data_IF_328916878022
#
_entry.id   IF_328916878022
#
_cell.length_a   1.000
_cell.length_b   1.000
_cell.length_c   1.000
_cell.angle_alpha   90.00
_cell.angle_beta   90.00
_cell.angle_gamma   90.00
#
_symmetry.space_group_name_H-M   'P 1'
#
loop_
_entity.id
_entity.type
_entity.pdbx_description
1 polymer ?
#
# COMPACT_ATOMS: atom_id res chain seq x y z
N UNK A 1 -1.63 -22.47 5.02
CA UNK A 1 -0.32 -21.65 5.28
C UNK A 1 0.03 -21.81 6.54
N UNK A 2 -0.88 -21.97 7.83
CA UNK A 2 -0.47 -22.02 8.90
C UNK A 2 0.63 -23.14 9.69
N UNK A 3 0.47 -24.46 9.14
CA UNK A 3 0.66 -25.40 9.40
C UNK A 3 2.51 -25.46 9.33
N UNK A 4 2.64 -25.52 7.63
CA UNK A 4 3.65 -25.10 7.18
C UNK A 4 5.12 -23.98 7.87
N UNK A 5 4.82 -23.02 7.99
CA UNK A 5 5.59 -22.17 8.58
C UNK A 5 6.65 -22.05 9.69
N UNK A 6 5.93 -23.15 10.56
CA UNK A 6 6.94 -23.41 12.10
C UNK A 6 7.99 -24.89 11.61
N UNK A 7 7.45 -25.45 10.57
CA UNK A 7 8.12 -26.93 9.45
C UNK A 7 9.59 -26.40 8.73
N UNK A 8 9.27 -25.41 8.38
CA UNK A 8 10.41 -24.15 7.79
C UNK A 8 11.42 -23.25 8.69
N UNK A 9 10.95 -23.46 9.85
CA UNK A 9 12.21 -22.66 10.82
C UNK A 9 11.16 -21.36 10.93
N UNK A 10 10.06 -21.12 10.30
CA UNK A 10 9.15 -19.67 10.29
C UNK A 10 8.69 -19.57 11.78
N UNK A 11 9.46 -18.18 12.75
CA UNK A 11 8.79 -18.42 13.78
C UNK A 11 8.00 -16.96 14.36
N UNK A 12 8.24 -16.31 12.68
CA UNK A 12 7.68 -14.85 12.86
C UNK A 12 7.34 -14.65 11.32
N UNK A 13 6.33 -13.95 10.82
CA UNK A 13 6.02 -13.28 9.67
C UNK A 13 4.63 -12.15 9.80
N UNK A 14 5.50 -11.15 8.73
CA UNK A 14 3.87 -10.29 8.29
C UNK A 14 2.94 -10.32 7.53
N UNK A 15 1.52 -10.71 8.13
CA UNK A 15 0.77 -11.18 7.14
C UNK A 15 -0.13 -9.67 6.32
N UNK A 16 0.74 -9.92 5.19
CA UNK A 16 -0.02 -8.78 4.22
C UNK A 16 -1.06 -9.17 3.11
N UNK A 17 -1.74 -10.06 3.82
CA UNK A 17 -2.89 -10.32 2.86
C UNK A 17 -4.33 -9.83 3.31
N UNK A 18 -4.49 -8.84 2.35
CA UNK A 18 -6.08 -7.98 2.49
C UNK A 18 -7.00 -8.71 1.73
N UNK A 19 -8.41 -8.71 1.94
CA UNK A 19 -9.13 -9.22 0.89
C UNK A 19 -9.43 -7.85 -0.18
N UNK A 20 -10.16 -8.01 -1.20
CA UNK A 20 -10.58 -7.32 -2.03
C UNK A 20 -11.37 -6.03 -1.59
N UNK A 21 -11.95 -6.41 -0.39
CA UNK A 21 -12.73 -5.31 0.33
C UNK A 21 -11.53 -4.68 1.04
N UNK A 22 -10.97 -4.92 1.75
CA UNK A 22 -9.90 -4.52 2.56
C UNK A 22 -9.15 -3.02 2.07
N UNK A 23 -8.75 -3.89 0.57
CA UNK A 23 -8.06 -3.15 -0.50
C UNK A 23 -8.64 -1.91 -1.10
N UNK A 24 -10.62 -1.99 -1.48
CA UNK A 24 -11.46 -1.01 -1.83
C UNK A 24 -11.81 0.44 -0.39
N UNK A 25 -11.58 -0.37 0.77
CA UNK A 25 -11.28 -0.02 2.15
C UNK A 25 -10.48 1.19 2.24
N UNK A 26 -9.26 0.93 1.91
CA UNK A 26 -8.05 1.45 1.57
C UNK A 26 -8.19 2.46 0.52
N UNK A 27 -8.37 2.52 -0.31
CA UNK A 27 -8.45 3.72 -1.25
C UNK A 27 -9.04 4.69 -0.66
N UNK A 28 -10.49 4.55 -0.18
CA UNK A 28 -11.24 5.91 0.45
C UNK A 28 -10.31 6.22 1.80
N UNK A 29 -10.19 5.30 3.04
CA UNK A 29 -8.83 5.70 3.72
C UNK A 29 -8.35 6.31 3.46
N UNK A 30 -7.44 6.02 2.54
CA UNK A 30 -5.75 7.00 2.01
C UNK A 30 -6.18 8.36 1.72
N UNK A 31 -6.90 8.50 1.79
CA UNK A 31 -8.17 10.14 1.01
C UNK A 31 -8.10 11.00 2.76
N UNK A 32 -8.11 10.13 3.99
CA UNK A 32 -8.85 10.64 4.89
C UNK A 32 -7.39 10.50 6.00
N UNK A 33 -7.22 10.74 6.35
CA UNK A 33 -5.56 10.06 7.03
C UNK A 33 -6.16 9.76 8.47
N UNK A 34 -6.88 10.53 9.26
CA UNK A 34 -7.42 10.58 10.61
C UNK A 34 -8.50 9.45 10.31
N UNK A 35 -9.20 9.29 9.52
CA UNK A 35 -9.88 8.15 9.73
C UNK A 35 -9.41 6.60 9.39
N UNK A 36 -8.26 6.69 8.56
CA UNK A 36 -7.42 5.88 8.49
C UNK A 36 -6.77 5.10 9.79
N UNK A 37 -6.00 6.13 10.65
CA UNK A 37 -5.57 5.92 11.74
C UNK A 37 -6.80 5.58 13.05
N UNK A 38 -8.11 6.12 13.32
CA UNK A 38 -9.38 5.47 14.11
C UNK A 38 -9.37 4.39 13.77
N UNK A 39 -9.74 3.60 12.22
CA UNK A 39 -9.96 3.04 11.40
C UNK A 39 -8.89 1.35 12.62
N UNK A 40 -7.24 1.65 12.12
CA UNK A 40 -6.33 1.08 12.41
C UNK A 40 -6.32 1.20 13.77
N UNK A 41 -6.52 1.57 14.61
CA UNK A 41 -6.65 1.83 16.03
C UNK A 41 -8.24 0.83 16.29
N UNK A 42 -9.18 1.19 16.30
CA UNK A 42 -10.48 -0.20 16.19
C UNK A 42 -10.19 -1.23 15.76
N UNK A 43 -9.16 -1.80 14.85
CA UNK A 43 -8.73 -3.10 14.27
C UNK A 43 -7.96 -3.71 15.70
N UNK A 44 -6.76 -3.08 15.63
CA UNK A 44 -6.11 -2.83 16.77
C UNK A 44 -6.74 -3.74 18.08
N UNK A 45 -7.71 -2.86 18.97
CA UNK A 45 -8.50 -3.51 19.92
C UNK A 45 -9.13 -4.83 19.91
N UNK A 46 -9.85 -4.61 18.93
CA UNK A 46 -10.48 -5.92 18.33
C UNK A 46 -9.74 -7.26 18.58
N UNK A 47 -8.56 -7.21 18.11
CA UNK A 47 -7.62 -8.30 17.78
C UNK A 47 -6.45 -8.12 19.95
N UNK A 48 -6.88 -7.48 20.50
CA UNK A 48 -6.05 -7.50 21.68
C UNK A 48 -6.29 -8.61 22.80
N UNK A 49 -5.32 -9.76 22.58
CA UNK A 49 -5.38 -10.78 23.54
C UNK A 49 -4.46 -12.00 23.20
N UNK A 50 -4.39 -12.46 22.16
CA UNK A 50 -3.50 -13.28 21.57
C UNK A 50 -1.84 -13.09 22.22
N UNK A 51 -0.99 -13.52 23.05
CA UNK A 51 0.32 -13.19 23.29
C UNK A 51 1.14 -13.29 21.88
N UNK A 52 1.15 -14.14 20.78
CA UNK A 52 1.29 -14.38 19.16
C UNK A 52 0.74 -13.51 18.41
N UNK A 53 0.07 -12.71 18.82
CA UNK A 53 -0.33 -11.39 17.14
C UNK A 53 -0.02 -10.56 17.42
N UNK A 54 1.07 -9.65 17.32
CA UNK A 54 1.06 -8.30 17.23
C UNK A 54 0.63 -7.12 16.17
N UNK A 55 -0.25 -6.60 16.26
CA UNK A 55 -0.52 -5.81 15.44
C UNK A 55 0.50 -4.20 15.08
N UNK A 56 1.74 -4.35 14.79
CA UNK A 56 2.47 -3.54 15.04
C UNK A 56 2.52 -2.66 13.42
N UNK A 57 1.97 -3.09 12.33
CA UNK A 57 2.52 -2.40 11.06
C UNK A 57 0.69 -2.35 10.37
N UNK A 58 1.28 -1.37 9.32
CA UNK A 58 0.41 -0.80 8.36
C UNK A 58 0.31 -0.88 7.43
N UNK A 59 -0.76 -1.78 6.24
CA UNK A 59 0.25 -1.95 4.75
C UNK A 59 -0.37 -0.97 3.39
N UNK A 60 0.28 -0.40 2.60
CA UNK A 60 -0.42 0.27 1.90
C UNK A 60 -0.27 -0.40 0.45
N UNK A 61 -0.67 0.32 -0.53
CA UNK A 61 -0.64 -0.41 -1.92
C UNK A 61 -0.93 1.13 -2.89
N UNK A 62 0.48 1.30 -2.87
CA UNK A 62 0.59 2.50 -4.16
C UNK A 62 0.20 2.18 -5.85
N UNK A 63 0.85 1.26 -6.13
CA UNK A 63 0.39 0.88 -7.57
C UNK A 63 0.41 -0.83 -7.27
N UNK A 64 -0.32 -1.21 -8.86
CA UNK A 64 -0.52 -2.60 -8.67
C UNK A 64 0.62 -3.74 -9.02
N UNK A 65 0.27 -4.44 -10.16
CA UNK A 65 1.48 -5.71 -10.30
C UNK A 65 2.00 -5.66 -11.65
N UNK A 66 3.11 -6.08 -11.96
CA UNK A 66 4.01 -6.43 -13.69
C UNK A 66 3.09 -6.82 -14.54
N UNK A 67 2.81 -7.82 -13.93
CA UNK A 67 2.55 -9.40 -14.80
C UNK A 67 1.46 -9.08 -15.16
N UNK A 68 1.05 -10.24 -16.42
CA UNK A 68 0.16 -9.77 -16.88
C UNK A 68 -0.65 -10.63 -16.62
N UNK A 69 -1.97 -10.64 -16.77
CA UNK A 69 -2.86 -9.79 -17.27
C UNK A 69 -2.98 -8.04 -16.84
N UNK A 70 -2.63 -8.11 -15.64
CA UNK A 70 -3.04 -7.08 -15.25
C UNK A 70 -2.26 -5.78 -15.33
N UNK A 71 -1.14 -5.48 -15.49
CA UNK A 71 -0.12 -5.05 -15.55
C UNK A 71 -0.68 -3.45 -15.38
N UNK A 72 -0.51 -3.10 -13.66
CA UNK A 72 -0.94 -2.29 -13.28
C UNK A 72 0.09 -1.51 -11.77
N UNK A 73 1.14 -1.77 -12.14
CA UNK A 73 2.58 -1.26 -11.72
C UNK A 73 2.82 0.52 -12.28
N UNK A 74 3.29 1.39 -11.40
CA UNK A 74 3.08 2.86 -11.95
C UNK A 74 4.36 3.22 -12.52
N UNK A 75 4.74 3.11 -13.56
CA UNK A 75 5.92 2.90 -14.71
C UNK A 75 6.35 4.12 -15.35
N UNK A 76 7.48 4.96 -15.26
CA UNK A 76 8.19 6.06 -15.93
C UNK A 76 8.15 5.58 -17.28
N UNK A 77 8.68 4.42 -17.67
CA UNK A 77 8.71 4.29 -19.35
C UNK A 77 7.97 2.91 -19.49
N UNK A 78 6.96 2.72 -20.27
CA UNK A 78 5.50 1.88 -20.79
C UNK A 78 6.16 0.50 -20.54
N UNK A 79 4.97 -0.04 -19.81
CA UNK A 79 5.12 -1.54 -19.90
C UNK A 79 5.81 -2.26 -20.85
N UNK A 80 6.27 -3.29 -21.55
CA UNK A 80 6.40 -4.47 -22.53
C UNK A 80 5.47 -4.67 -22.41
N UNK A 81 3.96 -4.74 -23.60
CA UNK A 81 3.40 -5.76 -23.76
C UNK A 81 3.52 -7.40 -23.49
N UNK A 82 2.49 -7.75 -24.25
CA UNK A 82 2.54 -9.03 -24.50
C UNK A 82 3.98 -9.80 -25.57
N UNK A 83 4.70 -10.21 -25.46
CA UNK A 83 5.86 -10.66 -26.33
C UNK A 83 6.74 -9.68 -26.73
N UNK A 84 6.91 -8.56 -25.98
CA UNK A 84 7.84 -7.46 -26.19
C UNK A 84 7.20 -6.29 -26.89
N UNK A 85 6.27 -6.00 -27.33
CA UNK A 85 5.50 -5.22 -28.29
C UNK A 85 5.30 -4.06 -26.92
N UNK A 86 6.10 -2.62 -27.67
CA UNK A 86 5.88 -1.32 -26.68
C UNK A 86 4.35 -1.37 -26.86
N UNK A 87 4.02 -0.78 -25.30
CA UNK A 87 2.92 0.26 -25.14
C UNK A 87 2.72 1.28 -24.77
N UNK A 88 1.89 2.00 -24.36
CA UNK A 88 2.46 3.26 -23.65
C UNK A 88 1.78 3.66 -22.40
N UNK A 89 0.76 2.13 -21.75
CA UNK A 89 0.43 1.79 -20.79
C UNK A 89 1.97 2.04 -19.49
N UNK A 90 2.13 2.87 -18.76
CA UNK A 90 2.67 3.63 -17.75
C UNK A 90 1.87 3.28 -15.90
N UNK A 91 0.37 2.97 -16.29
CA UNK A 91 -0.09 3.02 -15.09
C UNK A 91 0.02 4.28 -13.89
N UNK A 92 -0.91 4.26 -13.09
CA UNK A 92 -1.08 5.73 -12.00
C UNK A 92 -0.63 4.94 -11.07
N UNK A 93 -0.59 5.93 -9.68
CA UNK A 93 -0.73 5.75 -8.58
C UNK A 93 -2.01 5.69 -8.11
N UNK A 94 -2.01 4.44 -6.75
CA UNK A 94 -3.40 4.84 -6.23
C UNK A 94 -3.79 5.51 -5.25
N UNK A 95 -2.62 6.27 -5.11
CA UNK A 95 -2.71 7.61 -4.05
C UNK A 95 -1.54 8.87 -4.40
N UNK A 96 -2.41 10.39 -4.33
CA UNK A 96 -0.84 10.74 -4.82
C UNK A 96 -0.11 10.86 -3.62
N UNK A 97 1.09 11.71 -3.95
CA UNK A 97 2.14 11.75 -2.72
C UNK A 97 1.55 12.49 -2.02
N UNK A 98 1.07 13.54 -1.60
CA UNK A 98 0.50 14.55 -0.60
C UNK A 98 -0.31 13.59 0.03
N UNK A 99 -1.24 12.84 -0.17
CA UNK A 99 -2.16 11.81 0.47
C UNK A 99 -1.73 10.58 1.62
N UNK A 100 -0.51 10.56 0.58
CA UNK A 100 0.40 9.00 1.04
C UNK A 100 1.10 9.68 2.37
N UNK A 101 2.30 11.04 1.81
CA UNK A 101 2.93 11.74 2.73
C UNK A 101 1.89 11.58 4.21
N UNK A 102 0.56 12.07 4.07
CA UNK A 102 -0.32 12.91 5.22
C UNK A 102 -0.59 11.38 5.96
N UNK A 103 -1.05 9.93 5.35
CA UNK A 103 -1.14 8.97 5.58
C UNK A 103 -0.49 7.78 6.77
N UNK A 104 1.42 8.88 6.09
CA UNK A 104 2.14 8.00 6.42
C UNK A 104 2.46 8.85 7.71
N UNK A 105 2.07 9.58 7.83
CA UNK A 105 2.33 10.61 9.58
C UNK A 105 1.79 10.10 10.66
N UNK A 106 -0.02 9.51 10.28
CA UNK A 106 -0.50 9.37 10.76
C UNK A 106 -0.42 8.45 11.84
N UNK A 107 -0.16 6.89 11.21
CA UNK A 107 0.71 5.66 11.94
C UNK A 107 1.88 6.22 12.47
N UNK A 108 2.72 6.83 11.96
CA UNK A 108 3.98 6.97 12.22
C UNK A 108 3.86 7.63 13.99
N UNK A 109 2.59 8.79 13.87
CA UNK A 109 2.55 9.32 15.65
C UNK A 109 2.07 8.10 16.71
N UNK A 110 1.60 7.40 16.28
CA UNK A 110 1.19 6.22 17.17
C UNK A 110 2.26 4.75 16.91
N UNK A 111 3.95 5.06 16.67
CA UNK A 111 4.29 4.40 16.76
C UNK A 111 4.15 2.86 15.75
N UNK A 112 3.53 3.00 14.58
CA UNK A 112 3.16 1.36 13.55
C UNK A 112 4.51 1.81 12.52
N UNK A 113 4.84 0.73 12.28
CA UNK A 113 5.28 1.03 11.09
C UNK A 113 4.61 0.81 9.90
N UNK A 114 5.14 1.65 8.66
CA UNK A 114 4.57 1.77 7.46
C UNK A 114 5.31 0.56 6.49
N UNK A 115 4.24 -0.59 6.09
CA UNK A 115 4.72 -1.53 4.61
C UNK A 115 4.41 -0.99 3.83
N UNK A 116 4.81 -0.40 3.04
CA UNK A 116 4.23 -0.24 1.31
C UNK A 116 4.66 -0.62 0.02
N UNK A 117 3.82 -1.67 -0.37
CA UNK A 117 4.39 -2.01 -1.80
C UNK A 117 3.67 -0.51 -2.70
N UNK A 118 5.33 -0.82 -3.71
CA UNK A 118 5.08 0.14 -4.49
C UNK A 118 6.26 -0.76 -5.64
N UNK A 119 5.35 -1.32 -6.62
CA UNK A 119 6.90 -1.99 -7.93
C UNK A 119 7.20 -0.90 -8.92
N UNK A 120 5.96 -0.15 -9.16
CA UNK A 120 6.58 0.95 -10.29
C UNK A 120 7.45 1.71 -9.92
N UNK A 121 8.63 2.37 -10.77
CA UNK A 121 9.56 2.99 -10.53
C UNK A 121 9.27 5.02 -10.36
N UNK A 122 7.73 4.72 -10.67
CA UNK A 122 7.16 6.19 -10.77
C UNK A 122 7.18 6.91 -9.20
N UNK A 123 7.14 5.92 -8.13
CA UNK A 123 6.42 6.86 -7.14
C UNK A 123 8.43 7.12 -6.35
N UNK A 124 7.85 8.69 -5.65
CA UNK A 124 9.54 9.26 -5.31
C UNK A 124 10.26 9.71 -6.37
N UNK A 125 9.90 9.56 -7.80
CA UNK A 125 10.85 9.84 -8.53
C UNK A 125 10.72 11.24 -9.20
N UNK A 126 12.21 12.27 -8.97
CA UNK A 126 11.77 13.81 -8.75
C UNK A 126 11.26 14.40 -10.08
N UNK A 127 11.21 13.63 -10.99
CA UNK A 127 11.01 14.07 -12.05
C UNK A 127 9.59 14.15 -12.47
N UNK A 128 8.38 13.24 -11.35
CA UNK A 128 7.10 13.39 -11.87
C UNK A 128 6.94 14.41 -11.11
N UNK A 129 6.09 15.18 -11.55
CA UNK A 129 5.56 16.86 -11.05
C UNK A 129 4.36 16.36 -10.22
N UNK A 130 4.82 16.50 -8.75
CA UNK A 130 3.69 16.76 -7.84
C UNK A 130 2.33 17.46 -8.02
N UNK A 131 1.20 16.76 -7.91
CA UNK A 131 0.09 17.81 -8.20
C UNK A 131 0.21 18.96 -7.56
N UNK A 132 -0.22 20.38 -7.90
CA UNK A 132 0.20 21.46 -7.29
C UNK A 132 -1.45 21.85 -6.89
N UNK A 133 -1.42 22.31 -5.56
CA UNK A 133 -2.38 22.77 -5.18
C UNK A 133 -3.69 23.21 -5.52
N UNK A 134 -4.84 22.58 -6.41
CA UNK A 134 -5.93 23.25 -6.35
C UNK A 134 -6.52 24.31 -4.99
N UNK A 135 -6.41 25.60 -4.99
CA UNK A 135 -6.91 26.40 -3.84
C UNK A 135 -8.17 26.86 -4.51
N UNK A 136 -9.30 26.11 -3.97
CA UNK A 136 -10.38 26.13 -3.88
C UNK A 136 -10.73 27.71 -3.95
N UNK A 137 -11.86 27.68 -4.71
CA UNK A 137 -12.59 29.26 -5.01
C UNK A 137 -13.47 28.93 -3.71
#
# INVERSE_FOLDING_TARGET
MAHTLPANGITSFLDAAGSEDSVKTYADLAKKPQAAAEYLHDVRRGYAGPATLRLTTAKAFLDGVMEFPARTAALLTPCPGARGKPTDHRDDLYVSDRDYQALVRAPDADGRQMHTHAIGHRYGDPRVPRPRRVRGR
#
